data_IF_577826397424
#
_entry.id   IF_577826397424
#
_cell.length_a   1.000
_cell.length_b   1.000
_cell.length_c   1.000
_cell.angle_alpha   90.00
_cell.angle_beta   90.00
_cell.angle_gamma   90.00
#
_symmetry.space_group_name_H-M   'P 1'
#
loop_
_entity.id
_entity.type
_entity.pdbx_description
1 polymer ?
#
# COMPACT_ATOMS: atom_id res chain seq x y z
N UNK A 1 8.93 17.35 -7.25
CA UNK A 1 8.16 16.56 -6.88
C UNK A 1 6.54 16.08 -7.88
N UNK A 2 5.79 17.51 -7.91
CA UNK A 2 4.71 17.14 -8.99
C UNK A 2 4.61 16.40 -9.79
N UNK A 3 5.68 16.43 -11.06
CA UNK A 3 5.16 15.81 -12.17
C UNK A 3 5.73 14.81 -12.04
N UNK A 4 6.47 14.04 -11.49
CA UNK A 4 7.01 12.99 -11.23
C UNK A 4 5.96 11.87 -10.54
N UNK A 5 5.23 12.36 -9.42
CA UNK A 5 4.47 11.66 -8.92
C UNK A 5 3.11 11.55 -10.16
N UNK A 6 2.58 12.60 -10.26
CA UNK A 6 1.19 13.11 -11.15
C UNK A 6 1.37 12.38 -12.77
N UNK A 7 2.57 12.10 -13.07
CA UNK A 7 3.03 11.25 -14.15
C UNK A 7 2.73 9.49 -13.58
N UNK A 8 3.25 9.29 -12.72
CA UNK A 8 3.46 8.13 -12.22
C UNK A 8 2.10 7.68 -11.84
N UNK A 9 1.44 8.16 -10.93
CA UNK A 9 -0.07 8.27 -10.85
C UNK A 9 -1.12 7.39 -11.95
N UNK A 10 -0.66 8.39 -13.49
CA UNK A 10 -1.16 8.74 -14.59
C UNK A 10 -1.38 6.86 -15.15
N UNK A 11 0.01 6.65 -15.09
CA UNK A 11 0.60 5.47 -15.60
C UNK A 11 -0.09 4.22 -14.59
N UNK A 12 0.00 4.17 -13.24
CA UNK A 12 -0.89 3.72 -12.29
C UNK A 12 -1.76 2.99 -12.83
N UNK A 13 -2.86 4.08 -12.46
CA UNK A 13 -4.30 4.23 -13.06
C UNK A 13 -4.71 3.12 -14.36
N UNK A 14 -3.93 3.62 -15.64
CA UNK A 14 -3.98 2.68 -16.54
C UNK A 14 -3.89 1.55 -16.32
N UNK A 15 -3.05 1.29 -15.52
CA UNK A 15 -2.78 -0.32 -15.21
C UNK A 15 -3.21 -0.89 -15.03
N UNK A 16 -3.54 -0.44 -13.79
CA UNK A 16 -4.72 -1.15 -12.69
C UNK A 16 -5.92 -1.46 -13.28
N UNK A 17 -6.52 -0.28 -14.21
CA UNK A 17 -7.71 -0.21 -14.74
C UNK A 17 -8.08 -1.45 -15.81
N UNK A 18 -6.63 -1.48 -16.84
CA UNK A 18 -6.73 -2.26 -17.82
C UNK A 18 -6.19 -3.73 -17.85
N UNK A 19 -4.57 -3.86 -17.61
CA UNK A 19 -4.13 -4.88 -17.71
C UNK A 19 -4.28 -5.99 -16.33
N UNK A 20 -3.80 -5.07 -15.61
CA UNK A 20 -3.54 -5.77 -14.09
C UNK A 20 -5.03 -6.04 -13.29
N UNK A 21 -5.86 -5.46 -13.92
CA UNK A 21 -7.58 -5.49 -13.17
C UNK A 21 -7.84 -7.58 -12.76
N UNK A 22 -7.83 -7.98 -13.64
CA UNK A 22 -8.04 -9.54 -13.67
C UNK A 22 -6.45 -10.08 -13.25
N UNK A 23 -5.84 -10.17 -12.89
CA UNK A 23 -4.60 -10.80 -12.17
C UNK A 23 -4.75 -10.08 -10.86
N UNK A 24 -5.34 -8.72 -10.22
CA UNK A 24 -5.42 -8.55 -9.25
C UNK A 24 -6.46 -8.97 -8.78
N UNK A 25 -7.50 -9.11 -9.38
CA UNK A 25 -8.63 -9.53 -8.62
C UNK A 25 -8.27 -11.20 -8.06
N UNK A 26 -7.52 -11.90 -9.20
CA UNK A 26 -7.51 -13.63 -9.21
C UNK A 26 -6.72 -13.38 -7.93
N UNK A 27 -5.40 -12.94 -7.83
CA UNK A 27 -4.28 -12.95 -6.96
C UNK A 27 -5.01 -12.99 -5.67
N UNK A 28 -6.02 -12.17 -5.32
CA UNK A 28 -7.06 -11.51 -4.12
C UNK A 28 -8.18 -12.03 -3.44
N UNK A 29 -8.29 -12.69 -4.53
CA UNK A 29 -9.54 -13.96 -3.96
C UNK A 29 -9.57 -15.00 -3.79
N UNK A 30 -9.91 -16.04 -3.40
CA UNK A 30 -9.51 -17.54 -2.78
C UNK A 30 -9.81 -18.54 -3.61
N UNK A 31 -9.97 -18.49 -5.07
CA UNK A 31 -9.49 -18.93 -6.17
C UNK A 31 -7.99 -19.44 -6.30
N UNK A 32 -8.27 -20.79 -6.89
CA UNK A 32 -6.90 -21.50 -6.84
C UNK A 32 -5.90 -20.61 -7.74
N UNK A 33 -4.70 -20.89 -7.58
CA UNK A 33 -3.67 -19.59 -8.23
C UNK A 33 -2.38 -20.82 -8.61
N UNK A 34 -1.50 -19.87 -9.56
CA UNK A 34 -0.47 -20.88 -9.83
C UNK A 34 0.33 -20.59 -8.25
N UNK A 35 1.45 -21.91 -8.76
CA UNK A 35 2.20 -22.22 -7.53
C UNK A 35 2.87 -20.33 -7.22
N UNK A 36 3.46 -19.77 -7.89
CA UNK A 36 4.12 -19.38 -7.78
C UNK A 36 3.09 -17.95 -7.43
N UNK A 37 2.38 -17.45 -7.86
CA UNK A 37 1.02 -16.95 -7.25
C UNK A 37 0.57 -17.20 -6.06
N UNK A 38 0.69 -18.13 -5.74
CA UNK A 38 0.36 -18.87 -3.84
C UNK A 38 1.66 -18.42 -3.16
N UNK A 39 2.91 -18.72 -3.57
CA UNK A 39 3.69 -17.75 -2.62
C UNK A 39 3.76 -16.20 -2.61
N UNK A 40 3.47 -15.55 -3.67
CA UNK A 40 2.94 -14.16 -3.48
C UNK A 40 1.65 -13.51 -2.67
N UNK A 41 0.30 -14.42 -2.69
CA UNK A 41 -0.22 -14.31 -1.77
C UNK A 41 -0.30 -14.43 -0.49
N UNK A 42 1.06 -15.55 -0.10
CA UNK A 42 1.60 -15.96 1.00
C UNK A 42 2.11 -14.67 1.86
N UNK A 43 3.20 -13.99 0.93
CA UNK A 43 3.90 -13.16 1.24
C UNK A 43 3.31 -11.58 1.65
N UNK A 44 2.62 -11.56 0.74
CA UNK A 44 1.44 -10.34 1.01
C UNK A 44 0.48 -10.16 1.93
N UNK A 45 -0.07 -11.51 2.27
CA UNK A 45 -0.88 -11.89 4.02
C UNK A 45 0.21 -11.87 5.07
N UNK A 46 1.75 -12.35 4.91
CA UNK A 46 2.11 -12.06 6.03
C UNK A 46 2.55 -10.56 5.80
N UNK A 47 2.53 -9.82 5.08
CA UNK A 47 2.85 -8.16 5.03
C UNK A 47 1.93 -7.31 5.75
N UNK A 48 0.72 -7.72 5.23
CA UNK A 48 -0.34 -7.33 5.83
C UNK A 48 -0.33 -7.46 7.62
N UNK A 49 -0.01 -8.60 7.82
CA UNK A 49 -0.43 -9.19 9.05
C UNK A 49 1.22 -8.59 10.49
N UNK A 50 1.90 -8.29 9.45
CA UNK A 50 2.88 -7.04 9.69
C UNK A 50 2.69 -5.45 9.81
N UNK A 51 1.67 -5.42 8.69
CA UNK A 51 1.27 -3.81 9.23
C UNK A 51 0.49 -3.59 10.03
N UNK A 52 -0.66 -4.58 10.37
CA UNK A 52 -1.35 -4.56 11.21
C UNK A 52 -1.06 -4.51 12.58
N UNK A 53 -0.06 -5.32 12.72
CA UNK A 53 1.24 -5.73 13.97
C UNK A 53 1.62 -4.24 14.69
N UNK A 54 1.68 -3.30 13.64
CA UNK A 54 1.61 -1.61 14.65
C UNK A 54 0.67 -0.63 15.20
N UNK A 55 -0.83 -1.43 14.79
CA UNK A 55 -2.31 -1.36 15.40
C UNK A 55 -2.46 -1.47 16.45
N UNK A 56 -3.28 -1.31 17.30
CA UNK A 56 -3.72 -1.88 18.51
C UNK A 56 -4.70 -2.80 18.04
N UNK A 57 -5.20 -4.04 18.63
CA UNK A 57 -5.94 -5.42 18.43
C UNK A 57 -7.57 -4.73 18.11
N UNK A 58 -8.18 -3.30 19.16
CA UNK A 58 -9.31 -2.52 19.30
C UNK A 58 -9.08 -1.49 18.60
N UNK A 59 -9.67 -1.30 17.26
CA UNK A 59 -9.77 0.18 16.77
C UNK A 59 -10.96 0.96 16.92
N UNK A 60 -11.80 0.49 17.67
CA UNK A 60 -12.97 1.37 17.95
C UNK A 60 -12.54 2.98 17.76
N UNK A 61 -13.53 3.60 17.36
CA UNK A 61 -13.03 5.23 17.49
C UNK A 61 -12.11 5.51 16.97
N UNK A 62 -11.19 4.80 15.94
CA UNK A 62 -10.30 5.54 15.61
C UNK A 62 -10.78 5.74 13.64
N UNK A 63 -10.25 6.46 13.32
CA UNK A 63 -10.19 6.72 11.94
C UNK A 63 -9.11 6.68 11.11
N UNK A 64 -9.17 5.36 10.25
CA UNK A 64 -8.13 4.54 9.79
C UNK A 64 -7.71 5.01 7.75
N UNK A 65 -6.94 5.22 6.96
CA UNK A 65 -6.73 5.77 6.12
C UNK A 65 -5.75 4.57 5.27
N UNK A 66 -6.68 3.59 4.26
CA UNK A 66 -6.05 2.34 3.46
C UNK A 66 -5.35 3.12 2.11
N UNK A 67 -4.35 4.04 1.92
CA UNK A 67 -3.91 4.41 1.01
C UNK A 67 -3.46 3.47 -0.10
N UNK A 68 -3.99 3.23 -1.33
CA UNK A 68 -3.77 2.47 -2.32
C UNK A 68 -4.26 0.98 -1.85
N UNK A 69 -5.56 0.96 -1.69
CA UNK A 69 -6.71 -0.01 -0.79
C UNK A 69 -6.82 -0.97 -1.88
N UNK A 70 -6.47 -0.91 -2.90
CA UNK A 70 -6.72 -1.84 -3.84
C UNK A 70 -7.95 -2.64 -3.88
N UNK A 71 -8.08 -4.06 -3.55
CA UNK A 71 -9.47 -4.61 -3.25
C UNK A 71 -9.62 -4.94 -1.72
N UNK A 72 -9.33 -3.57 -1.11
CA UNK A 72 -9.78 -3.66 0.17
C UNK A 72 -9.90 -4.43 1.09
N UNK A 73 -8.67 -5.82 1.13
CA UNK A 73 -8.21 -6.65 1.95
C UNK A 73 -7.88 -6.15 3.17
N UNK A 74 -6.78 -5.05 2.99
CA UNK A 74 -6.14 -4.82 5.11
C UNK A 74 -7.92 -3.87 5.46
N UNK A 75 -8.57 -3.01 4.30
CA UNK A 75 -9.96 -2.27 4.67
C UNK A 75 -10.74 -2.77 5.42
N UNK A 76 -10.72 -4.25 5.59
CA UNK A 76 -11.87 -5.06 5.83
C UNK A 76 -11.17 -5.91 7.15
N UNK A 77 -9.96 -6.13 7.43
CA UNK A 77 -9.42 -5.86 8.55
C UNK A 77 -9.28 -5.35 9.70
N UNK A 78 -8.75 -3.94 8.97
CA UNK A 78 -9.77 -2.85 10.02
C UNK A 78 -10.69 -2.52 10.93
N UNK A 79 -11.71 -2.77 9.74
CA UNK A 79 -12.64 -2.52 9.75
C UNK A 79 -13.70 -3.26 10.86
N UNK A 80 -12.85 -5.43 10.90
CA UNK A 80 -13.30 -5.88 11.60
C UNK A 80 -12.57 -5.54 13.09
N UNK A 81 -11.99 -4.75 13.35
CA UNK A 81 -11.26 -4.21 14.08
C UNK A 81 -12.03 -3.13 15.00
N UNK A 82 -12.96 -2.66 14.34
CA UNK A 82 -13.48 -1.36 14.50
C UNK A 82 -13.56 0.17 14.22
N UNK A 83 -12.42 0.11 13.26
CA UNK A 83 -11.99 1.18 12.77
C UNK A 83 -13.20 1.75 11.79
N UNK A 84 -13.11 3.15 11.74
CA UNK A 84 -13.90 3.86 10.43
C UNK A 84 -12.59 4.02 9.35
N UNK A 85 -13.13 3.29 8.45
CA UNK A 85 -11.74 3.04 7.60
C UNK A 85 -12.08 4.17 5.89
N UNK A 86 -11.25 5.11 5.68
CA UNK A 86 -11.22 5.21 4.29
C UNK A 86 -10.46 4.52 3.44
N UNK A 87 -10.80 4.11 2.45
CA UNK A 87 -10.08 3.18 0.99
C UNK A 87 -9.75 4.03 0.22
N UNK A 88 -8.63 3.94 -0.25
CA UNK A 88 -8.79 5.38 -1.63
C UNK A 88 -7.98 4.31 -2.44
N UNK A 89 -8.08 4.23 -3.61
CA UNK A 89 -7.07 3.65 -4.92
C UNK A 89 -7.42 4.58 -6.11
N UNK A 90 -6.26 4.79 -6.97
CA UNK A 90 -6.68 5.05 -7.85
C UNK A 90 -7.11 4.84 -9.58
N UNK A 91 -7.12 3.30 -9.16
CA UNK A 91 -7.81 2.54 -9.90
C UNK A 91 -9.45 2.07 -9.54
N UNK A 92 -10.78 3.03 -10.55
CA UNK A 92 -12.26 2.87 -10.09
C UNK A 92 -12.44 1.27 -10.29
N UNK A 93 -11.67 0.99 -11.70
CA UNK A 93 -12.18 -0.78 -11.00
C UNK A 93 -11.64 -1.52 -10.04
N UNK A 94 -10.70 -1.37 -9.33
CA UNK A 94 -10.54 -2.40 -8.03
C UNK A 94 -11.34 -1.54 -6.89
N UNK A 95 -11.68 -0.54 -6.81
CA UNK A 95 -12.60 0.27 -5.76
C UNK A 95 -13.97 -0.11 -6.13
N UNK A 96 -14.22 -0.68 -7.32
CA UNK A 96 -15.73 -0.82 -7.61
C UNK A 96 -15.87 -2.25 -7.09
N UNK A 97 -14.46 -3.59 -6.98
CA UNK A 97 -14.35 -4.53 -6.77
C UNK A 97 -14.27 -4.63 -5.06
N UNK A 98 -13.44 -3.45 -4.64
CA UNK A 98 -14.01 -3.49 -3.07
C UNK A 98 -14.80 -3.28 -2.59
N UNK A 99 -15.94 -2.49 -3.52
CA UNK A 99 -17.51 -2.28 -2.62
C UNK A 99 -18.19 -3.33 -3.12
N UNK A 100 -17.72 -4.19 -3.93
CA UNK A 100 -18.50 -5.33 -4.15
C UNK A 100 -18.20 -6.62 -3.14
N UNK A 101 -16.93 -6.56 -2.88
CA UNK A 101 -15.97 -7.82 -1.44
C UNK A 101 -16.86 -7.29 -0.34
N UNK A 102 -17.25 -6.30 -0.01
CA UNK A 102 -17.26 -5.56 1.00
C UNK A 102 -18.43 -6.68 1.92
N UNK A 103 -18.03 -6.98 3.16
CA UNK A 103 -18.94 -7.73 3.88
C UNK A 103 -20.16 -6.93 4.42
N UNK A 104 -21.05 -7.38 4.30
CA UNK A 104 -22.43 -6.83 4.62
C UNK A 104 -22.25 -5.83 5.75
N UNK A 105 -21.82 -6.75 6.98
CA UNK A 105 -21.66 -6.01 8.24
C UNK A 105 -20.56 -5.18 8.53
N UNK A 106 -19.92 -4.58 7.56
CA UNK A 106 -18.59 -3.76 7.78
C UNK A 106 -19.06 -2.22 6.49
N UNK A 107 -20.44 -2.55 5.88
CA UNK A 107 -20.41 -1.22 4.61
C UNK A 107 -20.77 0.07 5.71
N UNK A 108 -21.37 0.21 7.02
CA UNK A 108 -20.90 1.17 7.54
C UNK A 108 -20.25 1.97 7.99
N UNK A 109 -19.05 0.81 7.66
CA UNK A 109 -16.88 1.25 8.53
C UNK A 109 -16.20 1.49 7.71
N UNK A 110 -16.38 1.00 6.26
CA UNK A 110 -16.05 1.35 5.33
C UNK A 110 -15.88 2.60 4.23
N UNK A 111 -15.92 3.70 3.84
CA UNK A 111 -15.61 4.41 2.57
C UNK A 111 -14.61 4.20 1.55
N UNK A 112 -14.99 3.34 0.34
CA UNK A 112 -13.93 3.51 -0.66
C UNK A 112 -14.26 4.94 -1.56
N UNK A 113 -12.94 5.03 -2.36
CA UNK A 113 -12.66 6.51 -3.17
C UNK A 113 -11.96 6.24 -4.22
N UNK A 114 -12.45 5.82 -5.13
CA UNK A 114 -11.39 6.09 -6.39
C UNK A 114 -10.63 7.94 -6.25
N UNK A 115 -9.31 7.78 -6.41
CA UNK A 115 -8.72 9.06 -6.33
C UNK A 115 -7.26 9.09 -5.33
N UNK A 116 -6.70 10.47 -5.50
CA UNK A 116 -5.63 10.47 -4.42
C UNK A 116 -5.43 10.68 -3.64
N UNK A 117 -4.42 9.43 -2.66
CA UNK A 117 -4.71 9.38 -1.51
C UNK A 117 -4.00 10.43 -0.57
N UNK A 118 -3.45 11.46 -1.61
CA UNK A 118 -2.89 12.97 -1.06
C UNK A 118 -4.02 13.58 -1.01
N UNK A 119 -5.21 13.63 -1.65
CA UNK A 119 -6.49 14.94 -1.81
C UNK A 119 -6.73 15.25 -0.22
N UNK A 120 -6.84 16.48 -0.16
CA UNK A 120 -6.62 16.68 1.35
C UNK A 120 -8.68 16.97 1.69
N UNK A 121 -9.28 16.66 0.84
CA UNK A 121 -10.66 16.25 1.30
C UNK A 121 -10.93 15.33 2.02
N UNK A 122 -9.85 14.32 1.96
CA UNK A 122 -10.46 13.47 3.37
C UNK A 122 -10.13 13.21 4.30
N UNK A 123 -9.41 14.93 5.10
CA UNK A 123 -9.30 14.95 6.72
C UNK A 123 -7.75 14.53 6.88
N UNK A 124 -8.08 14.61 8.55
CA UNK A 124 -7.38 14.01 9.58
C UNK A 124 -7.37 12.41 9.55
N UNK A 125 -6.20 11.45 10.04
CA UNK A 125 -6.19 9.92 10.69
C UNK A 125 -5.85 9.84 11.55
N UNK A 126 -6.11 8.59 12.37
CA UNK A 126 -5.12 8.05 13.96
C UNK A 126 -4.58 7.44 13.08
N UNK A 127 -4.52 6.79 12.27
CA UNK A 127 -3.30 6.01 11.21
C UNK A 127 -3.55 5.75 9.59
N UNK A 128 -2.50 6.13 9.24
CA UNK A 128 -2.38 6.10 7.58
C UNK A 128 -1.55 4.64 7.29
N UNK A 129 -1.74 3.82 6.37
CA UNK A 129 -1.74 2.65 5.79
C UNK A 129 -0.99 2.67 4.60
N UNK A 130 -0.06 2.42 3.73
CA UNK A 130 0.37 1.95 2.82
C UNK A 130 0.97 0.80 2.18
N UNK A 131 0.06 -0.25 1.96
CA UNK A 131 0.28 -1.34 1.44
C UNK A 131 0.73 -1.57 0.36
N UNK A 132 2.20 -2.22 -0.03
CA UNK A 132 2.45 -2.26 -1.67
C UNK A 132 2.13 -0.91 -2.70
N UNK A 133 1.47 -0.11 -2.25
CA UNK A 133 1.61 1.29 -2.59
C UNK A 133 2.36 2.06 -3.43
N UNK A 134 3.18 2.46 -2.56
CA UNK A 134 4.95 2.89 -2.69
C UNK A 134 5.86 2.64 -3.74
N UNK A 135 5.51 1.22 -3.71
CA UNK A 135 6.61 0.20 -4.66
C UNK A 135 7.28 1.01 -5.68
N UNK A 136 6.40 1.56 -6.30
CA UNK A 136 6.47 2.11 -7.63
C UNK A 136 6.66 3.49 -8.12
N UNK A 137 6.91 4.28 -6.55
CA UNK A 137 8.16 5.44 -6.75
C UNK A 137 8.91 5.84 -6.66
N UNK A 138 9.88 6.62 -7.09
CA UNK A 138 11.04 6.91 -6.44
C UNK A 138 11.29 7.16 -5.04
N UNK A 139 12.53 7.45 -4.51
CA UNK A 139 12.91 7.36 -2.86
C UNK A 139 12.32 8.77 -2.28
N UNK A 140 12.06 10.10 -3.28
CA UNK A 140 12.28 11.26 -3.07
C UNK A 140 10.88 11.69 -3.25
N UNK A 141 10.09 10.72 -4.10
CA UNK A 141 8.61 10.75 -4.09
C UNK A 141 7.83 9.63 -3.31
N UNK A 142 8.35 9.21 -2.92
CA UNK A 142 7.77 8.14 -1.46
C UNK A 142 8.40 9.35 -0.23
N UNK A 143 9.43 9.84 -0.17
CA UNK A 143 9.39 10.83 1.28
C UNK A 143 8.57 11.96 1.20
N UNK A 144 8.34 12.51 0.16
CA UNK A 144 7.29 13.63 -0.69
C UNK A 144 5.87 13.23 0.17
N UNK A 145 5.51 12.07 -0.55
CA UNK A 145 4.25 11.61 0.13
C UNK A 145 4.18 11.50 1.62
N UNK A 146 5.19 11.05 2.24
CA UNK A 146 5.05 10.78 3.57
C UNK A 146 5.25 11.67 4.30
N UNK A 147 5.49 12.83 3.44
CA UNK A 147 5.73 14.32 4.27
C UNK A 147 4.38 15.19 4.62
N UNK A 148 3.85 14.76 3.30
CA UNK A 148 2.40 15.27 3.19
C UNK A 148 1.14 14.35 4.11
N UNK A 149 1.31 13.15 3.88
CA UNK A 149 0.64 12.52 5.19
C UNK A 149 0.71 12.67 6.56
N UNK A 150 1.92 12.69 7.05
CA UNK A 150 2.47 13.20 8.29
C UNK A 150 2.06 14.42 8.93
N UNK A 151 1.75 15.11 7.90
CA UNK A 151 0.77 16.57 8.43
C UNK A 151 -0.83 16.28 8.85
N UNK A 152 -1.03 15.42 8.45
CA UNK A 152 -2.54 14.40 8.54
C UNK A 152 -2.72 13.37 8.76
N UNK A 153 -1.30 12.44 9.82
CA UNK A 153 -1.58 11.76 11.02
C UNK A 153 -1.34 12.10 12.21
N UNK A 154 -2.29 11.79 12.90
CA UNK A 154 -2.05 11.71 14.49
C UNK A 154 -1.42 10.93 15.55
N UNK A 155 -1.40 9.40 14.94
CA UNK A 155 -0.64 8.43 15.42
C UNK A 155 0.48 8.18 14.95
N UNK A 156 0.18 7.18 13.69
CA UNK A 156 1.55 6.81 12.89
C UNK A 156 1.17 6.38 11.80
N UNK A 157 1.89 6.04 10.28
CA UNK A 157 2.47 5.70 9.22
C UNK A 157 2.86 4.65 9.15
N UNK A 158 1.98 3.33 8.97
CA UNK A 158 2.61 1.88 8.25
C UNK A 158 2.44 2.08 6.70
N UNK A 159 3.98 1.40 6.14
CA UNK A 159 4.04 1.16 4.80
C UNK A 159 5.24 0.67 4.32
N UNK A 160 4.88 0.11 3.10
CA UNK A 160 5.81 -1.00 3.02
C UNK A 160 6.81 -0.12 1.57
N UNK A 161 8.01 -0.79 1.57
CA UNK A 161 8.70 -0.75 0.74
C UNK A 161 9.67 -1.86 0.17
N UNK A 162 10.07 -1.82 -1.07
CA UNK A 162 10.79 -3.60 -1.56
C UNK A 162 12.21 -3.03 -1.45
N UNK A 163 13.16 -3.82 -0.52
CA UNK A 163 14.20 -3.79 -0.58
C UNK A 163 15.08 -4.02 -1.54
N UNK A 164 16.00 -3.11 -1.65
CA UNK A 164 17.53 -2.76 -2.75
C UNK A 164 18.21 -4.04 -2.78
N UNK A 165 17.81 -4.81 -2.49
CA UNK A 165 18.79 -5.96 -1.92
C UNK A 165 17.96 -7.18 -2.88
N UNK A 166 16.90 -7.50 -3.34
CA UNK A 166 16.05 -8.34 -3.94
C UNK A 166 15.35 -7.57 -5.56
N UNK A 167 16.34 -6.91 -6.05
CA UNK A 167 16.08 -6.41 -6.99
C UNK A 167 15.78 -7.27 -7.89
N UNK A 168 16.72 -8.47 -8.58
CA UNK A 168 16.58 -9.12 -9.97
C UNK A 168 15.06 -10.16 -9.80
N UNK A 169 14.91 -10.86 -8.41
CA UNK A 169 14.04 -11.54 -8.13
C UNK A 169 12.51 -10.67 -8.44
N UNK A 170 12.19 -9.36 -7.38
CA UNK A 170 11.20 -8.92 -7.94
C UNK A 170 10.64 -8.36 -9.46
N UNK A 171 11.79 -7.89 -9.98
CA UNK A 171 11.73 -7.84 -11.45
C UNK A 171 11.00 -9.00 -12.25
N UNK A 172 11.69 -10.40 -12.16
CA UNK A 172 11.30 -11.30 -12.74
C UNK A 172 9.88 -12.08 -12.35
N UNK A 173 9.56 -11.49 -11.24
CA UNK A 173 7.83 -11.88 -10.45
C UNK A 173 7.21 -10.78 -11.22
N UNK A 174 7.16 -9.65 -11.27
CA UNK A 174 5.70 -8.79 -11.64
C UNK A 174 5.86 -9.01 -13.00
N UNK A 175 6.55 -9.29 -13.55
CA UNK A 175 6.79 -9.53 -14.99
C UNK A 175 6.06 -10.82 -15.85
N UNK A 176 6.11 -11.73 -14.74
CA UNK A 176 5.66 -13.06 -14.62
C UNK A 176 4.17 -13.09 -14.37
N UNK A 177 3.39 -12.44 -13.48
CA UNK A 177 2.20 -12.36 -13.18
C UNK A 177 1.28 -12.06 -13.68
N UNK A 178 1.92 -10.53 -14.53
CA UNK A 178 1.37 -9.89 -15.68
C UNK A 178 1.04 -10.27 -16.51
N UNK A 179 0.28 -10.08 -17.84
CA UNK A 179 -0.38 -10.48 -19.27
C UNK A 179 0.87 -9.49 -20.05
N UNK A 180 1.23 -10.36 -21.42
CA UNK A 180 2.46 -9.88 -21.42
C UNK A 180 2.15 -8.57 -22.55
N UNK A 181 1.22 -7.83 -22.23
CA UNK A 181 0.33 -6.60 -23.20
C UNK A 181 0.93 -5.31 -23.29
N UNK A 182 0.66 -4.80 -21.78
CA UNK A 182 1.16 -3.74 -21.47
C UNK A 182 2.16 -3.54 -20.09
N UNK A 183 3.67 -3.14 -20.28
CA UNK A 183 4.74 -2.79 -19.18
C UNK A 183 4.21 -2.93 -17.92
N UNK A 184 3.89 -3.53 -17.55
CA UNK A 184 3.80 -3.78 -15.82
C UNK A 184 4.73 -2.50 -15.58
N UNK A 185 4.25 -1.44 -14.37
CA UNK A 185 4.79 -0.23 -13.93
C UNK A 185 5.69 -0.57 -13.08
N UNK A 186 7.32 -0.17 -12.87
CA UNK A 186 8.37 -1.11 -12.67
C UNK A 186 8.07 -0.73 -11.24
N UNK A 187 8.85 -1.88 -10.44
CA UNK A 187 9.13 -1.72 -9.11
C UNK A 187 9.93 -1.09 -8.47
N UNK A 188 10.07 -0.34 -7.46
CA UNK A 188 11.54 0.39 -7.84
C UNK A 188 11.67 0.07 -6.29
N UNK A 189 13.44 -0.48 -6.12
CA UNK A 189 13.71 -0.88 -5.37
C UNK A 189 14.56 0.11 -4.21
N UNK A 190 13.93 0.39 -2.81
CA UNK A 190 14.72 1.35 -2.01
C UNK A 190 15.97 0.84 -1.20
N UNK A 191 16.80 1.84 -1.03
CA UNK A 191 17.59 1.41 0.02
C UNK A 191 16.98 2.08 1.20
N UNK A 192 16.69 0.95 2.40
CA UNK A 192 16.01 1.52 3.61
C UNK A 192 16.83 2.53 4.61
N UNK A 193 17.98 2.24 4.56
CA UNK A 193 19.30 2.93 5.76
C UNK A 193 19.52 4.90 4.95
N UNK A 194 19.13 4.82 3.41
CA UNK A 194 19.06 6.00 2.34
C UNK A 194 17.84 6.47 3.15
N UNK A 195 17.07 6.25 2.69
CA UNK A 195 15.29 6.76 2.77
C UNK A 195 15.24 7.36 4.37
N UNK A 196 15.54 6.45 5.38
CA UNK A 196 15.34 6.74 6.71
C UNK A 196 16.39 8.42 6.77
N UNK A 197 17.60 8.25 6.21
CA UNK A 197 18.67 9.22 6.49
C UNK A 197 17.93 10.63 6.04
N UNK A 198 17.71 10.26 4.56
CA UNK A 198 17.34 11.31 3.95
C UNK A 198 15.66 11.93 4.10
N UNK A 199 15.40 11.11 5.02
CA UNK A 199 13.49 12.03 5.50
C UNK A 199 13.79 12.88 6.49
N UNK A 200 14.90 13.71 7.30
CA UNK A 200 15.43 14.34 7.68
C UNK A 200 15.47 15.65 6.96
N UNK A 201 15.44 16.18 5.81
CA UNK A 201 15.42 16.76 4.20
C UNK A 201 14.36 17.04 4.25
N UNK A 202 13.26 16.75 5.08
CA UNK A 202 11.80 17.11 4.83
C UNK A 202 11.34 17.53 6.32
N UNK A 203 10.09 18.83 6.26
CA UNK A 203 9.99 19.40 7.42
C UNK A 203 9.30 18.51 8.06
N UNK A 204 8.44 18.11 8.02
CA UNK A 204 7.20 17.12 8.92
C UNK A 204 7.56 15.73 9.14
N UNK A 205 8.98 14.72 8.89
CA UNK A 205 9.95 13.53 8.76
C UNK A 205 10.98 13.48 9.68
N UNK A 206 10.84 13.09 10.65
CA UNK A 206 12.26 12.92 11.49
C UNK A 206 12.74 11.48 11.41
N UNK A 207 14.02 11.20 11.14
CA UNK A 207 14.71 10.07 10.98
C UNK A 207 14.62 8.74 11.85
N UNK A 208 14.17 9.39 13.19
CA UNK A 208 13.60 9.13 14.24
C UNK A 208 13.12 8.19 14.70
N UNK A 209 11.86 8.58 14.29
CA UNK A 209 10.29 8.31 14.05
C UNK A 209 10.48 7.09 13.44
N UNK A 210 11.31 7.16 12.73
CA UNK A 210 11.22 5.61 11.56
C UNK A 210 12.18 4.60 12.22
N UNK A 211 10.87 3.41 12.02
CA UNK A 211 11.08 1.78 12.77
C UNK A 211 11.33 0.63 11.69
N UNK A 212 11.90 -0.24 11.63
CA UNK A 212 11.48 -1.32 11.10
C UNK A 212 10.95 -2.26 12.09
N UNK A 213 9.58 -2.49 11.14
CA UNK A 213 9.26 -3.52 11.94
C UNK A 213 9.18 -5.16 11.60
N UNK A 214 9.11 -5.39 10.22
CA UNK A 214 9.09 -6.45 9.58
C UNK A 214 10.11 -6.48 8.57
N UNK A 215 10.92 -7.74 8.10
CA UNK A 215 11.16 -7.94 6.40
C UNK A 215 10.59 -9.38 6.49
N UNK A 216 9.59 -9.09 4.86
CA UNK A 216 9.04 -10.26 4.51
C UNK A 216 9.83 -11.08 3.08
N UNK A 217 10.34 -12.13 3.29
CA UNK A 217 10.78 -12.87 1.83
C UNK A 217 9.81 -14.41 1.77
N UNK A 218 9.30 -14.41 0.43
CA UNK A 218 8.80 -15.93 -0.04
C UNK A 218 9.30 -16.15 -1.11
N UNK A 219 10.52 -16.13 -1.80
CA UNK A 219 11.19 -16.53 -2.61
C UNK A 219 10.65 -15.49 -3.68
N UNK A 220 9.40 -15.00 -3.63
CA UNK A 220 8.80 -14.52 -5.43
C UNK A 220 7.90 -13.24 -4.43
N UNK A 221 8.20 -12.69 -3.32
CA UNK A 221 7.76 -11.55 -3.09
C UNK A 221 8.75 -10.66 -1.88
N UNK A 222 8.80 -9.63 -1.72
CA UNK A 222 9.89 -9.29 -0.71
C UNK A 222 9.20 -8.01 -0.50
N UNK A 223 8.84 -7.54 0.89
CA UNK A 223 8.75 -6.22 1.09
C UNK A 223 9.27 -5.57 2.73
N UNK A 224 9.98 -4.95 3.12
CA UNK A 224 10.07 -4.20 4.94
C UNK A 224 8.57 -3.59 4.61
N UNK A 225 8.52 -4.01 6.11
CA UNK A 225 7.79 -2.92 6.86
C UNK A 225 8.01 -2.00 7.61
N UNK A 226 7.70 -0.73 7.65
CA UNK A 226 7.88 0.17 8.75
C UNK A 226 7.20 0.78 9.02
N UNK A 227 7.43 1.72 9.94
CA UNK A 227 6.40 2.57 10.29
C UNK A 227 7.03 3.99 10.46
N UNK A 228 6.09 5.29 10.65
CA UNK A 228 6.69 6.48 11.26
C UNK A 228 5.58 6.89 12.06
N UNK A 229 6.29 7.48 13.44
CA UNK A 229 5.35 7.59 14.85
C UNK A 229 6.03 9.51 14.80
N UNK A 230 4.54 9.65 14.70
CA UNK A 230 4.19 11.20 14.77
C UNK A 230 4.99 11.86 16.24
#
# INVERSE_FOLDING_TARGET
>A
MEVSYLQKKKVLEAYFNRTAFAAWDRLTSELPVSWVRERVREGRNNTKNAILSILPENLSGFRVLDAGCGTGQLAFDLASRGANVIGVDVSEKLIALASERCPKELVNKIFFYQGDMLDPQFGSFDFILLMDSLIHYQQDDILEVLNQLSGRVEKKIGFTIVPKTVTLSAKLLIGQMFPKGDKSPDVIPVNQKSLIKKSSDFPNLFSEKFQKIRSVRTGFYAADVLEFSK
#
